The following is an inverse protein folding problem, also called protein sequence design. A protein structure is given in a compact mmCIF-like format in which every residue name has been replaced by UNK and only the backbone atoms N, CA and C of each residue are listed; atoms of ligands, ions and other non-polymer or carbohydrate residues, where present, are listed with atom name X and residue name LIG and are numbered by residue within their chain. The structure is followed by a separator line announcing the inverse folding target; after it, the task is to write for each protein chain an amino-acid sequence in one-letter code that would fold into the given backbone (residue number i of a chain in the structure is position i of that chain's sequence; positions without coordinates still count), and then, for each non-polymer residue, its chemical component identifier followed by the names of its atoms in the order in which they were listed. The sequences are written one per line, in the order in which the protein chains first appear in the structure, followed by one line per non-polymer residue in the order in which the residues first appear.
data_IF_691568676752
#
_entry.id   IF_691568676752
#
_cell.length_a   1.000
_cell.length_b   1.000
_cell.length_c   1.000
_cell.angle_alpha   90.00
_cell.angle_beta   90.00
_cell.angle_gamma   90.00
#
_symmetry.space_group_name_H-M   'P 1'
#
loop_
_entity.id
_entity.type
_entity.pdbx_description
1 polymer ?
#
# COMPACT_ATOMS: atom_id res chain seq x y z
N UNK A 1 -12.32 -48.17 10.01
CA UNK A 1 -12.42 -47.45 10.28
C UNK A 1 -12.07 -47.04 11.69
N UNK A 2 -11.15 -46.22 12.44
CA UNK A 2 -10.88 -45.91 13.44
C UNK A 2 -9.04 -45.28 13.39
N UNK A 3 -9.18 -44.10 13.19
CA UNK A 3 -7.93 -43.80 13.19
C UNK A 3 -8.21 -42.05 13.44
N UNK A 4 -8.36 -41.29 15.16
CA UNK A 4 -8.04 -40.25 15.78
C UNK A 4 -8.22 -40.43 16.92
N UNK A 5 -6.55 -40.55 16.88
CA UNK A 5 -6.30 -39.41 18.27
C UNK A 5 -5.14 -39.10 17.56
N UNK A 6 -4.73 -37.66 17.56
CA UNK A 6 -3.61 -36.77 18.22
C UNK A 6 -4.48 -35.59 18.68
N UNK A 7 -4.57 -35.59 20.05
CA UNK A 7 -4.79 -33.93 20.38
C UNK A 7 -3.88 -32.87 19.77
N UNK A 8 -3.90 -31.72 19.30
CA UNK A 8 -3.56 -30.91 19.29
C UNK A 8 -4.36 -29.67 19.68
N UNK A 9 -3.93 -29.11 20.81
CA UNK A 9 -4.58 -27.61 21.79
C UNK A 9 -3.67 -27.11 21.32
N UNK A 10 -4.43 -25.39 20.98
CA UNK A 10 -3.42 -24.48 20.86
C UNK A 10 -3.31 -23.29 19.87
N UNK A 11 -4.41 -22.27 19.96
CA UNK A 11 -4.44 -21.41 19.20
C UNK A 11 -3.25 -20.74 17.95
N UNK A 12 -3.96 -19.84 17.12
CA UNK A 12 -3.21 -19.17 16.42
C UNK A 12 -3.81 -18.05 16.60
N UNK A 13 -4.10 -17.37 17.88
CA UNK A 13 -3.83 -16.15 18.01
C UNK A 13 -2.84 -15.36 17.17
N UNK A 14 -2.92 -15.54 15.58
CA UNK A 14 -1.63 -14.50 15.37
C UNK A 14 -2.04 -12.73 15.43
N UNK A 15 -1.11 -12.12 16.35
CA UNK A 15 -0.99 -11.40 16.66
C UNK A 15 -1.21 -10.21 15.79
N UNK A 16 -2.27 -8.95 16.35
CA UNK A 16 -2.51 -7.95 16.09
C UNK A 16 -1.39 -7.13 15.85
N UNK A 17 -0.40 -7.04 15.15
CA UNK A 17 0.57 -6.22 15.00
C UNK A 17 -0.01 -4.42 14.35
N UNK A 18 0.40 -3.91 16.14
CA UNK A 18 0.09 -2.45 15.88
C UNK A 18 1.13 -1.65 15.04
N UNK A 19 1.49 -2.49 13.34
CA UNK A 19 1.70 -1.57 12.37
C UNK A 19 0.74 -1.10 11.82
N UNK A 20 0.61 0.58 11.75
CA UNK A 20 0.07 0.91 10.80
C UNK A 20 -0.19 0.35 9.19
N UNK A 21 -0.53 -0.79 8.50
CA UNK A 21 -0.60 -1.41 7.75
C UNK A 21 -0.70 -0.13 6.10
N UNK A 22 0.02 0.54 5.69
CA UNK A 22 -0.18 1.00 4.43
C UNK A 22 0.17 0.14 3.57
N UNK A 23 -0.41 0.59 2.18
CA UNK A 23 -0.32 -0.15 0.85
C UNK A 23 0.73 0.27 0.47
N UNK A 24 1.55 -0.46 -0.23
CA UNK A 24 3.26 -0.08 -1.38
C UNK A 24 2.79 1.29 -1.92
N UNK A 25 1.90 1.51 -2.38
CA UNK A 25 1.28 2.75 -3.18
C UNK A 25 1.25 4.08 -2.59
N UNK A 26 0.56 3.80 -0.72
CA UNK A 26 0.55 5.14 0.16
C UNK A 26 2.26 4.59 0.55
N UNK A 27 3.13 3.66 0.71
CA UNK A 27 4.13 4.25 1.62
C UNK A 27 5.14 4.99 0.30
N UNK A 28 5.66 4.59 -1.33
CA UNK A 28 5.89 5.53 -2.35
C UNK A 28 5.33 7.06 -1.65
N UNK A 29 4.06 7.33 -2.14
CA UNK A 29 3.91 8.44 -1.86
C UNK A 29 4.31 9.43 -0.18
N UNK A 30 3.86 8.53 0.32
CA UNK A 30 4.97 9.66 1.69
C UNK A 30 6.30 9.39 2.03
N UNK A 31 7.05 8.59 1.30
CA UNK A 31 8.07 8.31 1.04
C UNK A 31 8.41 9.90 0.12
N UNK A 32 7.99 9.54 -1.24
CA UNK A 32 7.77 11.10 -2.04
C UNK A 32 7.83 12.71 -1.34
N UNK A 33 6.63 12.68 -0.05
CA UNK A 33 6.58 13.81 0.73
C UNK A 33 7.55 14.05 1.86
N UNK A 34 8.25 12.99 1.85
CA UNK A 34 8.93 13.14 3.44
C UNK A 34 10.58 13.72 2.51
N UNK A 35 10.50 13.31 0.97
CA UNK A 35 11.70 13.76 0.41
C UNK A 35 11.88 15.13 0.10
N UNK A 36 10.54 16.03 -0.10
CA UNK A 36 10.13 17.25 -0.20
C UNK A 36 9.58 17.22 -2.02
N UNK A 37 9.04 16.23 -2.48
CA UNK A 37 8.68 16.25 -3.84
C UNK A 37 7.73 17.10 -3.78
N UNK A 38 7.13 18.22 -5.30
CA UNK A 38 6.27 18.80 -4.88
C UNK A 38 5.32 18.14 -6.55
N UNK A 39 5.93 18.16 -7.65
CA UNK A 39 5.79 17.70 -8.49
C UNK A 39 6.12 16.49 -9.37
N UNK A 40 4.93 15.61 -9.53
CA UNK A 40 5.73 14.20 -10.61
C UNK A 40 4.42 14.37 -11.78
N UNK A 41 6.04 13.70 -12.83
CA UNK A 41 5.33 13.41 -14.23
C UNK A 41 4.69 12.39 -14.26
N UNK A 42 4.09 12.01 -14.79
CA UNK A 42 3.27 10.57 -15.00
C UNK A 42 1.99 10.67 -15.95
N UNK A 43 2.39 9.02 -16.99
CA UNK A 43 1.34 8.67 -17.62
C UNK A 43 0.58 7.62 -17.15
N UNK A 44 -0.47 7.66 -17.19
CA UNK A 44 -1.68 6.40 -15.96
C UNK A 44 -1.98 5.41 -17.50
N UNK A 45 -1.55 4.18 -16.36
CA UNK A 45 -1.62 3.05 -16.91
C UNK A 45 -2.32 1.98 -15.56
N UNK A 46 -2.35 0.66 -16.34
CA UNK A 46 -3.49 -0.40 -16.02
C UNK A 46 -2.64 -0.58 -14.12
N UNK A 47 -1.26 -0.54 -14.51
CA UNK A 47 -0.44 -1.30 -13.76
C UNK A 47 -0.12 -0.72 -12.65
N UNK A 48 -0.23 0.42 -12.74
CA UNK A 48 0.18 1.70 -11.78
C UNK A 48 -0.97 2.35 -11.43
N UNK A 49 -2.08 2.23 -11.11
CA UNK A 49 -3.48 2.22 -10.81
C UNK A 49 -3.54 2.26 -9.29
N UNK A 50 -3.49 1.74 -8.62
CA UNK A 50 -2.97 1.60 -6.93
C UNK A 50 -2.27 3.10 -6.70
N UNK A 51 -1.19 3.12 -7.20
CA UNK A 51 -0.12 4.51 -6.91
C UNK A 51 -1.29 5.96 -7.18
N UNK A 52 -1.65 6.22 -8.08
CA UNK A 52 -3.02 6.75 -8.89
C UNK A 52 -4.13 7.38 -8.15
N UNK A 53 -4.58 5.72 -7.40
CA UNK A 53 -6.05 6.60 -6.24
C UNK A 53 -5.42 6.76 -5.59
N UNK A 54 -3.93 6.10 -4.87
CA UNK A 54 -3.65 6.48 -3.24
C UNK A 54 -3.25 8.33 -3.89
N UNK A 55 -2.55 8.56 -4.54
CA UNK A 55 -2.25 9.94 -5.10
C UNK A 55 -3.02 11.12 -5.20
N UNK A 56 -4.54 10.67 -5.66
CA UNK A 56 -5.51 11.87 -5.25
C UNK A 56 -5.86 12.02 -3.87
N UNK A 57 -5.56 11.51 -2.92
CA UNK A 57 -5.52 11.31 -1.32
C UNK A 57 -4.33 12.75 -0.95
N UNK A 58 -3.52 12.65 -2.04
CA UNK A 58 -1.81 13.58 -1.57
C UNK A 58 -2.39 14.60 -2.73
N UNK A 59 -3.25 15.42 -3.16
CA UNK A 59 -3.17 16.27 -3.93
C UNK A 59 -3.25 17.48 -3.87
N UNK A 60 -3.39 17.68 -2.23
CA UNK A 60 -2.74 19.05 -1.39
C UNK A 60 -1.19 18.90 -0.97
N UNK A 61 -0.68 17.96 -1.91
CA UNK A 61 0.99 17.82 -1.84
C UNK A 61 1.99 17.78 -2.75
N UNK A 62 1.29 17.04 -3.52
CA UNK A 62 1.81 16.31 -4.59
C UNK A 62 1.32 17.03 -5.84
N UNK A 63 1.63 17.97 -7.06
CA UNK A 63 1.51 18.05 -8.00
C UNK A 63 1.37 16.96 -8.84
N UNK A 64 0.37 16.57 -9.76
CA UNK A 64 0.60 15.19 -10.70
C UNK A 64 0.43 16.27 -12.02
N UNK A 65 1.69 16.29 -13.18
CA UNK A 65 1.37 16.33 -14.33
C UNK A 65 1.83 14.70 -15.07
N UNK A 66 0.39 15.36 -16.22
CA UNK A 66 0.42 14.11 -16.78
C UNK A 66 1.54 14.57 -18.38
N UNK A 67 2.02 13.66 -18.26
CA UNK A 67 3.16 12.97 -19.09
C UNK A 67 2.67 12.95 -20.95
N UNK A 68 3.07 13.80 -21.88
CA UNK A 68 2.11 13.31 -23.25
C UNK A 68 3.59 12.55 -23.72
N UNK A 69 3.54 11.85 -24.45
CA UNK A 69 4.45 11.45 -25.87
C UNK A 69 3.85 11.77 -27.40
#
# INVERSE_FOLDING_TARGET
MDALLTKTKTGAEAGKETGNKISGAEALLRCLVAEGVQTIFGYPGGAIMPVYDALYHYTDKINHILALY
#
